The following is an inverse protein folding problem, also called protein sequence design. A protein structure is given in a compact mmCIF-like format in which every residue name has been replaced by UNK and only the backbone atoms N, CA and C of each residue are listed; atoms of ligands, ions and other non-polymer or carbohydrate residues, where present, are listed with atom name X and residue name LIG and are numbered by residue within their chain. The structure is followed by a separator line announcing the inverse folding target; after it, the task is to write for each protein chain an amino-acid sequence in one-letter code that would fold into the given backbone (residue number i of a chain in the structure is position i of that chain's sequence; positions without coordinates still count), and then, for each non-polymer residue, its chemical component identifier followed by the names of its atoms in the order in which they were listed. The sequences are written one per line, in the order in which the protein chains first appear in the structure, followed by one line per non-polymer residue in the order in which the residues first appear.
data_IF_348132508115
#
_entry.id   IF_348132508115
#
_cell.length_a   1.000
_cell.length_b   1.000
_cell.length_c   1.000
_cell.angle_alpha   90.00
_cell.angle_beta   90.00
_cell.angle_gamma   90.00
#
_symmetry.space_group_name_H-M   'P 1'
#
loop_
_entity.id
_entity.type
_entity.pdbx_description
1 polymer ?
#
# COMPACT_ATOMS: atom_id res chain seq x y z
N UNK A 1 -6.03 8.62 -26.88
CA UNK A 1 -6.80 6.98 -26.74
C UNK A 1 -5.47 6.44 -25.57
N UNK A 2 -6.27 6.67 -24.63
CA UNK A 2 -5.13 6.02 -23.41
C UNK A 2 -5.28 4.48 -23.86
N UNK A 3 -4.14 4.05 -24.26
CA UNK A 3 -3.50 2.57 -24.48
C UNK A 3 -3.58 1.65 -23.44
N UNK A 4 -4.02 1.30 -23.01
CA UNK A 4 -5.02 0.08 -22.21
C UNK A 4 -4.16 -0.60 -21.43
N UNK A 5 -3.40 -1.00 -22.72
CA UNK A 5 -2.32 -2.69 -22.79
C UNK A 5 -0.85 -2.12 -22.39
N UNK A 6 0.04 -1.19 -22.12
CA UNK A 6 1.11 -0.65 -21.46
C UNK A 6 0.59 -0.89 -19.51
N UNK A 7 -0.32 -1.36 -18.66
CA UNK A 7 -0.96 -0.79 -17.56
C UNK A 7 -1.06 -2.06 -16.70
N UNK A 8 -1.29 -3.14 -17.55
CA UNK A 8 -0.88 -4.32 -17.16
C UNK A 8 0.38 -4.66 -16.08
N UNK A 9 1.34 -3.96 -16.53
CA UNK A 9 2.65 -4.17 -16.28
C UNK A 9 2.93 -3.18 -15.06
N UNK A 10 2.74 -2.41 -14.63
CA UNK A 10 2.67 -1.05 -13.74
C UNK A 10 2.01 -1.74 -12.39
N UNK A 11 0.95 -2.43 -12.40
CA UNK A 11 0.27 -3.14 -11.24
C UNK A 11 0.42 -4.47 -10.96
N UNK A 12 1.27 -5.11 -11.87
CA UNK A 12 1.65 -6.33 -11.82
C UNK A 12 3.46 -6.19 -11.22
N UNK A 13 3.88 -5.80 -11.31
CA UNK A 13 5.29 -5.35 -11.14
C UNK A 13 5.12 -4.50 -9.63
N UNK A 14 4.17 -3.66 -9.42
CA UNK A 14 3.97 -3.08 -7.94
C UNK A 14 3.53 -4.40 -7.13
N UNK A 15 2.56 -5.24 -7.39
CA UNK A 15 2.24 -6.04 -6.29
C UNK A 15 3.34 -6.86 -6.26
N UNK A 16 4.46 -7.29 -7.35
CA UNK A 16 5.65 -8.39 -7.55
C UNK A 16 6.17 -7.81 -6.23
N UNK A 17 6.88 -6.48 -6.51
CA UNK A 17 7.77 -5.81 -5.60
C UNK A 17 7.02 -5.88 -4.25
N UNK A 18 5.78 -5.39 -3.71
CA UNK A 18 5.45 -5.48 -2.50
C UNK A 18 5.48 -6.97 -1.94
N UNK A 19 5.04 -7.95 -2.45
CA UNK A 19 5.19 -9.23 -2.21
C UNK A 19 6.81 -9.71 -1.37
N UNK A 20 7.48 -9.22 -2.45
CA UNK A 20 9.43 -9.46 -2.52
C UNK A 20 9.42 -8.40 -0.80
N UNK A 21 9.03 -7.32 -0.67
CA UNK A 21 9.26 -6.89 0.30
C UNK A 21 8.84 -7.41 1.62
N UNK A 22 8.06 -7.77 1.14
CA UNK A 22 6.59 -7.89 2.58
C UNK A 22 7.68 -9.64 3.11
N UNK A 23 7.82 -10.49 2.46
CA UNK A 23 8.54 -11.54 2.71
C UNK A 23 10.39 -11.36 3.34
N UNK A 24 10.62 -10.53 2.66
CA UNK A 24 12.30 -9.89 3.18
C UNK A 24 12.08 -9.42 4.57
N UNK A 25 11.00 -8.35 4.86
CA UNK A 25 10.94 -7.63 5.90
C UNK A 25 10.16 -9.12 7.28
N UNK A 26 9.40 -10.02 6.73
CA UNK A 26 9.18 -11.56 7.63
C UNK A 26 10.50 -12.09 8.49
N UNK A 27 11.56 -12.20 6.88
CA UNK A 27 12.55 -13.10 7.26
C UNK A 27 13.48 -12.16 8.22
N UNK A 28 13.64 -10.63 7.57
CA UNK A 28 14.49 -9.63 8.95
C UNK A 28 13.94 -9.75 10.09
N UNK A 29 13.14 -9.60 10.30
CA UNK A 29 12.29 -9.90 11.57
C UNK A 29 12.19 -11.35 12.72
N UNK A 30 12.62 -12.23 12.02
CA UNK A 30 12.65 -13.00 12.39
C UNK A 30 14.01 -13.42 12.86
N UNK A 31 14.76 -13.08 12.01
CA UNK A 31 16.64 -13.27 12.14
C UNK A 31 17.13 -12.40 13.49
N UNK A 32 15.96 -11.34 14.03
CA UNK A 32 16.03 -10.48 14.67
C UNK A 32 17.28 -9.02 14.51
N UNK A 33 17.50 -8.50 13.17
CA UNK A 33 18.09 -7.79 12.42
C UNK A 33 16.78 -5.84 12.44
N UNK A 34 15.59 -6.30 11.94
CA UNK A 34 14.67 -5.56 12.29
C UNK A 34 13.82 -6.09 13.70
N UNK A 35 13.96 -4.77 14.33
CA UNK A 35 13.01 -4.46 15.65
C UNK A 35 11.79 -3.82 15.03
N UNK A 36 10.95 -4.22 15.12
CA UNK A 36 9.82 -2.79 14.84
C UNK A 36 8.86 -2.46 15.83
N UNK A 37 8.89 -0.93 16.29
CA UNK A 37 8.65 -0.36 17.29
C UNK A 37 7.35 0.15 17.67
N UNK A 38 6.35 -0.13 18.47
CA UNK A 38 5.23 0.67 18.56
C UNK A 38 5.12 1.74 17.82
N UNK A 39 6.41 2.60 17.90
CA UNK A 39 6.29 4.02 16.99
C UNK A 39 6.42 4.25 15.76
N UNK A 40 7.05 3.25 14.70
CA UNK A 40 6.86 3.10 13.62
C UNK A 40 5.70 2.23 13.15
N UNK A 41 5.18 1.63 14.25
CA UNK A 41 3.25 1.34 13.44
C UNK A 41 2.48 2.34 13.82
N UNK A 42 2.71 3.38 15.19
CA UNK A 42 1.98 4.54 14.80
C UNK A 42 2.10 5.46 13.70
N UNK A 43 3.36 5.58 13.17
CA UNK A 43 3.84 6.44 11.81
C UNK A 43 3.28 5.63 10.56
N UNK A 44 3.26 4.47 10.45
CA UNK A 44 2.74 3.03 9.14
C UNK A 44 1.50 3.98 9.22
N UNK A 45 0.49 4.08 10.22
CA UNK A 45 -1.18 4.10 10.39
C UNK A 45 -1.14 5.53 9.96
N UNK A 46 -0.59 6.50 10.67
CA UNK A 46 -0.58 7.96 10.25
C UNK A 46 -0.36 8.36 8.97
N UNK A 47 -0.18 7.78 8.07
CA UNK A 47 0.76 7.45 6.72
C UNK A 47 -0.50 6.65 5.70
N UNK A 48 -1.24 5.96 6.60
CA UNK A 48 -2.42 5.32 5.92
C UNK A 48 -3.52 5.94 6.41
N UNK A 49 -3.32 6.83 7.13
CA UNK A 49 -4.50 7.65 7.03
C UNK A 49 -4.60 9.05 6.43
N UNK A 50 -3.57 9.55 6.05
CA UNK A 50 -3.62 10.51 5.04
C UNK A 50 -3.52 9.98 3.81
N UNK A 51 -3.35 9.30 3.47
CA UNK A 51 -2.86 8.56 2.01
C UNK A 51 -4.84 8.53 1.89
N UNK A 52 -5.33 7.50 2.68
CA UNK A 52 -6.65 7.58 2.51
C UNK A 52 -7.75 8.81 2.30
N UNK A 53 -7.20 9.67 3.50
CA UNK A 53 -7.72 10.98 3.07
C UNK A 53 -8.09 11.65 1.67
N UNK A 54 -6.42 11.72 1.36
CA UNK A 54 -6.24 12.25 -0.27
C UNK A 54 -6.32 11.21 -1.28
N UNK A 55 -6.75 9.95 -0.95
CA UNK A 55 -7.49 8.95 -2.27
C UNK A 55 -8.68 9.12 -2.42
N UNK A 56 -9.79 9.59 -1.16
CA UNK A 56 -11.11 10.05 -0.72
C UNK A 56 -10.97 11.54 -1.60
N UNK A 57 -10.70 12.39 -0.82
CA UNK A 57 -10.41 13.90 -2.11
C UNK A 57 -10.30 13.68 -3.54
N UNK A 58 -9.08 12.42 -4.20
CA UNK A 58 -9.10 12.76 -4.72
C UNK A 58 -10.03 11.84 -5.66
N UNK A 59 -10.49 10.88 -5.68
CA UNK A 59 -11.77 9.98 -5.87
C UNK A 59 -13.12 11.26 -6.16
N UNK A 60 -13.74 11.72 -4.98
CA UNK A 60 -14.50 12.55 -5.21
C UNK A 60 -14.76 13.80 -6.28
N UNK A 61 -13.41 14.56 -6.29
CA UNK A 61 -12.29 15.62 -7.87
C UNK A 61 -12.59 14.65 -9.34
N UNK A 62 -12.74 13.78 -8.88
CA UNK A 62 -12.78 12.50 -10.53
C UNK A 62 -14.11 12.43 -11.09
N UNK A 63 -15.33 12.15 -10.09
CA UNK A 63 -16.84 11.94 -9.92
C UNK A 63 -17.44 13.28 -11.11
N UNK A 64 -16.51 14.25 -10.76
CA UNK A 64 -17.03 15.94 -11.45
C UNK A 64 -16.64 16.14 -12.78
N UNK A 65 -16.07 15.21 -13.05
CA UNK A 65 -15.01 15.36 -14.84
C UNK A 65 -15.81 14.08 -15.21
N UNK A 66 -16.36 14.43 -16.31
CA UNK A 66 -17.33 13.99 -17.25
C UNK A 66 -16.10 12.53 -18.05
N UNK A 67 -15.22 12.57 -18.19
CA UNK A 67 -14.17 12.02 -18.80
C UNK A 67 -13.63 11.20 -18.05
N UNK A 68 -14.62 9.59 -17.25
CA UNK A 68 -13.29 8.51 -16.80
C UNK A 68 -12.59 7.71 -17.38
N UNK A 69 -11.12 7.70 -17.23
CA UNK A 69 -10.01 7.33 -17.97
C UNK A 69 -10.13 5.98 -17.35
N UNK A 70 -10.23 4.81 -17.47
CA UNK A 70 -10.42 3.55 -17.08
C UNK A 70 -9.07 2.91 -16.46
N UNK A 71 -8.24 3.69 -16.58
CA UNK A 71 -6.52 3.64 -15.88
C UNK A 71 -6.83 4.28 -14.00
N UNK A 72 -7.46 5.15 -14.03
CA UNK A 72 -7.67 5.96 -12.96
C UNK A 72 -8.79 5.21 -11.74
N UNK A 73 -9.47 4.87 -12.39
CA UNK A 73 -10.71 3.69 -11.64
C UNK A 73 -9.92 2.32 -11.05
N UNK A 74 -9.43 1.38 -12.07
CA UNK A 74 -7.93 0.78 -11.84
C UNK A 74 -7.52 0.72 -10.47
N UNK A 75 -6.62 1.86 -10.70
CA UNK A 75 -5.29 2.11 -9.90
C UNK A 75 -5.98 2.93 -8.41
N UNK A 76 -6.98 3.42 -8.24
CA UNK A 76 -7.72 3.96 -7.44
C UNK A 76 -8.12 2.78 -6.21
N UNK A 77 -8.93 1.36 -6.79
CA UNK A 77 -8.72 0.50 -6.10
C UNK A 77 -7.62 0.15 -5.66
N UNK A 78 -6.50 0.02 -6.28
CA UNK A 78 -5.51 -0.92 -5.96
C UNK A 78 -4.93 -0.31 -4.76
N UNK A 79 -5.02 1.50 -4.77
CA UNK A 79 -4.62 2.27 -3.45
C UNK A 79 -4.95 2.39 -2.79
N UNK A 80 -6.96 2.09 -2.44
CA UNK A 80 -7.91 2.01 -1.43
C UNK A 80 -7.15 0.40 -0.79
N UNK A 81 -7.04 -0.52 -1.28
CA UNK A 81 -6.70 -1.92 -0.86
C UNK A 81 -5.48 -1.88 -0.13
N UNK A 82 -4.28 -0.75 -0.86
CA UNK A 82 -3.22 -0.80 0.01
C UNK A 82 -3.12 0.04 1.23
N UNK A 83 -4.10 0.79 1.01
CA UNK A 83 -4.35 1.88 2.38
C UNK A 83 -4.80 1.47 3.74
N UNK A 84 -6.09 0.65 3.30
CA UNK A 84 -6.66 -0.34 4.07
C UNK A 84 -6.01 -1.33 4.78
N UNK A 85 -5.65 -2.19 3.57
CA UNK A 85 -4.65 -3.00 4.47
C UNK A 85 -3.35 -2.60 5.46
N UNK A 86 -2.72 -1.64 5.01
CA UNK A 86 -1.68 -1.22 5.80
C UNK A 86 -2.66 -0.51 7.29
N UNK A 87 -3.79 0.22 7.22
CA UNK A 87 -4.08 0.24 8.94
C UNK A 87 -4.96 -0.60 9.39
N UNK A 88 -5.48 -1.82 8.61
CA UNK A 88 -6.34 -3.01 9.66
C UNK A 88 -4.75 -3.84 9.99
N UNK A 89 -3.75 -4.33 9.02
CA UNK A 89 -2.38 -4.80 9.74
C UNK A 89 -1.77 -4.19 10.82
N UNK A 90 -1.67 -3.05 10.62
CA UNK A 90 -1.38 -2.08 11.39
C UNK A 90 -1.90 -2.13 12.94
N UNK A 91 -2.93 -2.34 13.22
CA UNK A 91 -3.83 -2.26 14.03
C UNK A 91 -4.20 -3.79 14.94
N UNK A 92 -4.21 -4.23 13.92
CA UNK A 92 -3.84 -5.60 14.54
C UNK A 92 -2.90 -6.13 15.21
N UNK A 93 -1.66 -5.77 14.14
CA UNK A 93 -0.52 -5.82 15.50
C UNK A 93 -0.16 -5.22 16.33
N UNK A 94 -0.59 -3.71 16.81
CA UNK A 94 -0.92 -3.41 17.86
C UNK A 94 -1.80 -4.19 18.84
N UNK A 95 -2.90 -4.73 18.63
CA UNK A 95 -3.91 -5.27 19.62
C UNK A 95 -3.39 -6.29 19.81
N UNK A 96 -2.42 -7.43 19.52
CA UNK A 96 -2.35 -8.49 19.34
C UNK A 96 -0.27 -8.25 21.10
N UNK A 97 -0.07 -7.48 20.43
CA UNK A 97 0.73 -6.83 21.09
C UNK A 97 2.63 -7.67 20.38
N UNK A 98 3.30 -5.95 20.64
CA UNK A 98 4.48 -6.87 19.70
C UNK A 98 5.43 -7.91 21.13
N UNK A 99 5.41 -9.24 21.06
CA UNK A 99 6.39 -10.12 21.45
C UNK A 99 7.05 -10.17 20.62
N UNK A 100 8.59 -10.25 20.46
CA UNK A 100 9.56 -10.17 20.34
C UNK A 100 9.90 -11.16 19.08
N UNK A 101 9.33 -12.32 19.22
CA UNK A 101 9.74 -13.88 18.64
C UNK A 101 8.56 -14.93 18.25
N UNK A 102 7.55 -14.35 18.02
CA UNK A 102 6.32 -15.22 17.56
C UNK A 102 6.41 -15.24 16.04
N UNK A 103 6.14 -15.99 15.63
CA UNK A 103 6.57 -16.38 14.08
C UNK A 103 4.48 -15.49 13.38
N UNK A 104 3.91 -15.54 14.00
CA UNK A 104 2.76 -14.45 14.16
C UNK A 104 3.31 -13.13 13.80
N UNK A 105 4.02 -13.13 14.84
CA UNK A 105 4.30 -11.12 14.93
C UNK A 105 5.17 -10.90 13.69
N UNK A 106 6.09 -11.90 13.23
CA UNK A 106 6.77 -11.70 11.72
C UNK A 106 5.82 -11.73 10.38
N UNK A 107 5.08 -12.43 10.55
CA UNK A 107 4.13 -12.63 9.37
C UNK A 107 3.13 -11.16 9.30
N UNK A 108 2.68 -10.80 10.43
CA UNK A 108 2.00 -9.36 10.29
C UNK A 108 2.98 -8.51 9.74
N UNK A 109 4.02 -8.08 10.80
CA UNK A 109 5.37 -7.52 10.06
C UNK A 109 5.35 -7.29 9.00
N UNK A 110 5.63 -8.68 8.08
CA UNK A 110 5.84 -8.39 6.70
C UNK A 110 4.00 -8.31 5.81
N UNK A 111 2.64 -8.69 6.20
CA UNK A 111 1.94 -8.12 5.72
C UNK A 111 1.65 -6.35 6.07
N UNK A 112 2.18 -5.63 7.01
CA UNK A 112 2.10 -4.24 6.99
C UNK A 112 3.16 -3.56 6.07
N UNK A 113 4.57 -4.25 5.84
CA UNK A 113 5.23 -3.43 4.99
C UNK A 113 4.72 -4.02 3.46
N UNK A 114 4.22 -5.02 3.34
CA UNK A 114 3.59 -5.29 1.97
C UNK A 114 2.32 -3.63 1.71
N UNK A 115 1.28 -3.95 2.09
CA UNK A 115 0.80 -3.09 2.27
C UNK A 115 0.92 -1.69 1.69
N UNK A 116 2.19 -1.40 3.06
CA UNK A 116 2.73 0.22 2.38
C UNK A 116 3.88 0.10 1.38
N UNK A 117 3.98 -0.86 0.80
CA UNK A 117 4.65 -1.04 -0.32
C UNK A 117 3.76 -0.93 -1.42
N UNK A 118 2.78 -1.49 -1.25
CA UNK A 118 1.75 -1.58 -2.58
C UNK A 118 1.14 -0.24 -2.25
N UNK A 119 1.16 0.76 -1.43
CA UNK A 119 0.43 1.90 -1.68
C UNK A 119 1.38 2.71 -2.09
N UNK A 120 2.18 2.88 -1.78
CA UNK A 120 3.89 4.07 -2.72
C UNK A 120 4.11 3.47 -3.98
N UNK A 121 3.67 1.97 -4.47
CA UNK A 121 4.11 1.53 -5.42
C UNK A 121 2.53 1.67 -6.83
N UNK A 122 1.62 1.98 -6.11
CA UNK A 122 0.25 2.16 -6.52
C UNK A 122 0.24 3.62 -6.66
N UNK A 123 0.83 4.88 -5.82
CA UNK A 123 0.92 6.00 -5.68
C UNK A 123 1.54 6.39 -6.81
N UNK A 124 2.71 5.84 -7.50
CA UNK A 124 3.74 5.97 -8.27
C UNK A 124 2.97 5.99 -9.60
N UNK A 125 2.07 4.24 -9.65
CA UNK A 125 1.43 4.11 -11.14
C UNK A 125 0.56 4.98 -11.43
N UNK A 126 0.00 5.97 -10.50
CA UNK A 126 -1.45 6.76 -10.16
C UNK A 126 -0.91 8.05 -10.77
N UNK A 127 0.35 8.89 -10.28
CA UNK A 127 1.09 9.91 -10.58
C UNK A 127 1.29 9.39 -12.07
N UNK A 128 1.98 8.43 -12.74
CA UNK A 128 2.07 8.26 -14.23
C UNK A 128 1.30 8.56 -15.02
N UNK A 129 0.10 8.13 -14.64
CA UNK A 129 -1.34 7.44 -15.43
C UNK A 129 -2.28 9.01 -15.51
N UNK A 130 -1.75 9.89 -14.18
CA UNK A 130 -2.30 10.96 -14.03
C UNK A 130 -1.53 12.33 -15.25
N UNK A 131 -0.09 12.08 -15.08
CA UNK A 131 1.08 12.61 -16.22
C UNK A 131 0.37 12.41 -17.94
N UNK A 132 0.21 10.53 -18.12
CA UNK A 132 0.42 10.53 -19.64
C UNK A 132 -1.30 10.76 -20.27
N UNK A 133 -2.35 11.34 -19.47
CA UNK A 133 -3.33 11.95 -19.88
C UNK A 133 -3.49 13.47 -19.89
N UNK A 134 -2.37 14.24 -19.95
CA UNK A 134 -2.46 15.81 -20.23
C UNK A 134 -1.81 15.73 -21.22
#
# INVERSE_FOLDING_TARGET
MCNCNWRFNCTLTAVITAVIAGVVAAFLQILGVVTVTTTFLLVALGVGVVYLAVGVLASASLRRADTRPCCLCRNLNTLLVGVLGTILASLVLLAVGITATSVLTAVLVGLVLFFLWLTFAASACFIRCAADCD
#
